data_IF_159464702910
#
_entry.id   IF_159464702910
#
_cell.length_a   1.000
_cell.length_b   1.000
_cell.length_c   1.000
_cell.angle_alpha   90.00
_cell.angle_beta   90.00
_cell.angle_gamma   90.00
#
_symmetry.space_group_name_H-M   'P 1'
#
loop_
_entity.id
_entity.type
_entity.pdbx_description
1 polymer ?
#
# COMPACT_ATOMS: atom_id res chain seq x y z
N UNK A 1 -7.36 3.99 -8.05
CA UNK A 1 -6.45 5.00 -8.43
C UNK A 1 -6.77 6.41 -9.08
N UNK A 2 -7.62 5.71 -10.22
CA UNK A 2 -8.24 6.92 -10.89
C UNK A 2 -9.38 7.59 -10.08
N UNK A 3 -10.06 6.80 -8.87
CA UNK A 3 -11.01 7.70 -8.43
C UNK A 3 -10.09 8.44 -7.82
N UNK A 4 -9.03 7.91 -6.97
CA UNK A 4 -8.29 8.80 -5.53
C UNK A 4 -7.45 9.78 -6.23
N UNK A 5 -7.40 9.89 -7.44
CA UNK A 5 -6.92 11.50 -7.77
C UNK A 5 -7.88 12.11 -8.66
N UNK A 6 -9.39 11.61 -8.63
CA UNK A 6 -10.21 12.93 -8.67
C UNK A 6 -10.68 12.68 -10.22
N UNK A 7 -9.96 11.60 -10.69
CA UNK A 7 -10.88 10.88 -12.84
C UNK A 7 -11.48 10.58 -13.05
N UNK A 8 -12.55 9.58 -11.84
CA UNK A 8 -13.47 8.98 -11.39
C UNK A 8 -14.33 8.79 -13.07
N UNK A 9 -14.76 10.14 -12.99
CA UNK A 9 -15.54 10.72 -14.50
C UNK A 9 -15.54 10.40 -15.53
N UNK A 10 -13.83 10.47 -15.94
CA UNK A 10 -13.32 10.04 -16.86
C UNK A 10 -12.92 8.84 -17.10
N UNK A 11 -13.44 7.76 -16.97
CA UNK A 11 -13.01 6.53 -17.02
C UNK A 11 -12.83 6.05 -18.22
N UNK A 12 -13.87 6.49 -19.51
CA UNK A 12 -14.22 5.63 -20.86
C UNK A 12 -12.50 6.44 -21.59
N UNK A 13 -11.86 7.77 -21.30
CA UNK A 13 -10.89 8.08 -21.44
C UNK A 13 -9.72 7.70 -21.02
N UNK A 14 -9.73 7.52 -19.38
CA UNK A 14 -8.40 6.37 -19.34
C UNK A 14 -8.51 4.85 -19.92
N UNK A 15 -9.56 4.17 -20.25
CA UNK A 15 -9.16 2.77 -20.43
C UNK A 15 -8.47 3.10 -22.46
N UNK A 16 -9.34 3.99 -22.99
CA UNK A 16 -8.72 4.69 -24.18
C UNK A 16 -7.08 5.24 -24.50
N UNK A 17 -6.82 5.92 -23.40
CA UNK A 17 -5.38 6.46 -23.27
C UNK A 17 -4.80 5.20 -23.02
N UNK A 18 -4.98 4.32 -21.48
CA UNK A 18 -4.09 3.42 -21.19
C UNK A 18 -4.23 2.42 -22.56
N UNK A 19 -4.77 2.06 -23.75
CA UNK A 19 -4.39 1.11 -24.83
C UNK A 19 -3.29 2.09 -25.60
N UNK A 20 -3.82 3.86 -25.54
CA UNK A 20 -2.81 4.54 -26.80
C UNK A 20 -1.48 4.29 -25.96
N UNK A 21 -1.20 4.05 -24.87
CA UNK A 21 -0.23 4.34 -23.85
C UNK A 21 0.64 2.68 -24.01
N UNK A 22 -0.12 1.67 -24.21
CA UNK A 22 0.57 0.57 -24.28
C UNK A 22 1.58 0.44 -25.55
N UNK A 23 0.81 0.80 -26.69
CA UNK A 23 1.32 1.08 -28.19
C UNK A 23 2.38 2.05 -28.06
N UNK A 24 2.08 3.35 -27.74
CA UNK A 24 3.16 4.13 -27.61
C UNK A 24 4.87 3.59 -26.51
N UNK A 25 4.30 2.83 -25.92
CA UNK A 25 5.12 1.53 -24.94
C UNK A 25 6.05 1.06 -25.78
N UNK A 26 5.58 0.29 -26.88
CA UNK A 26 5.96 -0.48 -27.83
C UNK A 26 5.22 -2.03 -27.45
N UNK A 27 3.60 -1.68 -27.23
CA UNK A 27 3.02 -2.94 -26.95
C UNK A 27 3.16 -4.23 -26.19
N UNK A 28 4.08 -3.43 -25.22
CA UNK A 28 4.33 -4.29 -24.00
C UNK A 28 3.43 -5.80 -23.52
N UNK A 29 4.13 -6.23 -23.16
CA UNK A 29 3.24 -7.15 -22.09
C UNK A 29 2.42 -6.69 -20.48
N UNK A 30 1.55 -6.60 -20.61
CA UNK A 30 0.91 -6.16 -19.29
C UNK A 30 0.54 -7.07 -17.80
N UNK A 31 1.68 -6.93 -17.06
CA UNK A 31 1.80 -8.32 -15.99
C UNK A 31 2.27 -6.91 -15.22
N UNK A 32 2.52 -7.23 -13.65
CA UNK A 32 3.02 -6.59 -12.77
C UNK A 32 4.79 -7.34 -13.19
N UNK A 33 5.28 -5.62 -13.16
CA UNK A 33 5.21 -4.82 -12.87
C UNK A 33 4.88 -3.48 -14.06
N UNK A 34 4.54 -3.90 -15.34
CA UNK A 34 4.34 -2.95 -16.53
C UNK A 34 3.02 -2.48 -16.83
N UNK A 35 2.09 -3.30 -15.93
CA UNK A 35 0.64 -3.09 -16.13
C UNK A 35 0.52 -1.56 -15.08
N UNK A 36 1.37 -1.43 -13.73
CA UNK A 36 1.29 -0.20 -13.23
C UNK A 36 2.49 1.01 -13.84
N UNK A 37 3.29 0.83 -14.60
CA UNK A 37 3.78 1.84 -15.35
C UNK A 37 3.07 2.28 -16.54
N UNK A 38 2.26 1.37 -16.95
CA UNK A 38 1.24 1.91 -18.00
C UNK A 38 -0.24 2.81 -17.71
N UNK A 39 -0.31 2.36 -16.83
CA UNK A 39 -1.47 2.99 -15.40
C UNK A 39 -0.80 4.32 -15.41
N UNK A 40 0.37 4.40 -14.76
CA UNK A 40 1.27 5.76 -14.04
C UNK A 40 1.01 6.91 -15.50
N UNK A 41 1.17 6.42 -16.32
CA UNK A 41 1.85 7.06 -17.61
C UNK A 41 0.45 7.53 -18.09
N UNK A 42 -0.72 6.87 -18.33
CA UNK A 42 -2.03 6.76 -18.73
C UNK A 42 -2.76 7.77 -17.72
N UNK A 43 -2.54 7.63 -16.24
CA UNK A 43 -3.16 8.64 -15.29
C UNK A 43 -2.52 10.10 -15.64
N UNK A 44 -1.20 10.22 -16.03
CA UNK A 44 -0.32 11.49 -16.08
C UNK A 44 -0.92 12.21 -17.37
N UNK A 45 -1.13 11.54 -18.22
CA UNK A 45 -1.50 12.05 -19.71
C UNK A 45 -2.96 12.69 -19.64
N UNK A 46 -3.26 11.67 -19.32
CA UNK A 46 -5.45 12.00 -19.01
C UNK A 46 -5.64 13.48 -17.94
N UNK A 47 -4.75 13.99 -17.17
CA UNK A 47 -4.82 14.33 -15.68
C UNK A 47 -3.95 15.71 -16.29
N UNK A 48 -3.38 15.80 -17.41
CA UNK A 48 -2.49 16.66 -17.69
C UNK A 48 -2.93 16.82 -19.31
N UNK A 49 -4.69 16.70 -19.63
CA UNK A 49 -4.90 16.48 -21.30
C UNK A 49 -3.54 16.63 -22.22
N UNK A 50 -2.83 16.11 -21.87
CA UNK A 50 -1.52 15.52 -22.98
C UNK A 50 -1.87 14.18 -24.15
N UNK A 51 -1.50 14.59 -25.04
CA UNK A 51 -1.83 13.47 -26.44
C UNK A 51 -0.22 12.86 -26.90
N UNK A 52 -0.30 11.73 -27.19
CA UNK A 52 1.20 11.09 -28.09
C UNK A 52 1.71 12.33 -28.54
N UNK A 53 1.00 13.23 -29.23
CA UNK A 53 1.92 14.24 -30.24
C UNK A 53 2.73 15.27 -29.00
N UNK A 54 2.15 15.26 -27.75
CA UNK A 54 2.21 15.98 -27.06
C UNK A 54 3.51 15.83 -26.11
N UNK A 55 3.81 14.52 -26.26
CA UNK A 55 4.85 13.87 -25.58
C UNK A 55 6.02 13.85 -26.69
N UNK A 56 5.67 13.55 -27.96
CA UNK A 56 6.91 13.68 -28.98
C UNK A 56 7.59 15.20 -29.03
N UNK A 57 6.25 16.45 -29.11
CA UNK A 57 6.61 17.49 -29.44
C UNK A 57 7.32 18.07 -28.30
N UNK A 58 6.90 18.20 -27.09
CA UNK A 58 7.38 19.10 -25.50
C UNK A 58 7.70 17.98 -24.44
N UNK A 59 7.78 16.46 -24.57
CA UNK A 59 8.04 15.75 -23.36
C UNK A 59 9.31 16.26 -22.77
N UNK A 60 10.36 16.83 -23.39
CA UNK A 60 11.20 17.00 -22.25
C UNK A 60 11.30 17.79 -21.40
N UNK A 61 10.07 18.81 -21.36
CA UNK A 61 9.46 19.58 -20.68
C UNK A 61 8.50 19.22 -19.44
N UNK A 62 8.39 17.91 -19.62
CA UNK A 62 7.45 17.52 -18.76
C UNK A 62 7.58 16.79 -17.14
N UNK A 63 7.38 16.50 -16.27
CA UNK A 63 7.83 15.14 -15.42
C UNK A 63 6.82 14.66 -15.32
N UNK A 64 7.65 13.16 -15.63
CA UNK A 64 7.45 11.62 -15.54
C UNK A 64 6.71 11.46 -14.12
N UNK A 65 6.05 10.42 -13.91
CA UNK A 65 5.98 9.57 -13.02
C UNK A 65 7.02 8.83 -12.91
N UNK A 66 7.99 9.07 -11.62
CA UNK A 66 9.10 8.06 -10.97
C UNK A 66 9.05 6.31 -12.12
N UNK A 67 8.26 5.75 -11.79
CA UNK A 67 8.00 4.68 -12.10
C UNK A 67 8.33 4.36 -13.77
N UNK A 68 7.35 5.56 -14.44
CA UNK A 68 7.88 5.59 -16.03
C UNK A 68 9.60 6.08 -16.11
N UNK A 69 9.83 6.84 -16.02
CA UNK A 69 11.52 6.97 -15.95
C UNK A 69 12.15 5.87 -15.72
N UNK A 70 11.90 4.47 -14.20
CA UNK A 70 12.25 3.94 -14.21
C UNK A 70 12.01 2.42 -14.97
N UNK A 71 11.38 2.50 -15.07
CA UNK A 71 10.99 1.84 -16.30
C UNK A 71 11.48 1.67 -17.53
N UNK A 72 11.66 2.75 -18.09
CA UNK A 72 12.63 3.35 -19.31
C UNK A 72 14.11 3.58 -18.72
N UNK A 73 14.64 3.61 -17.81
CA UNK A 73 15.64 3.41 -17.57
C UNK A 73 16.57 1.91 -17.20
N UNK A 74 15.19 0.95 -17.74
CA UNK A 74 15.74 -0.69 -17.41
C UNK A 74 16.11 -0.69 -16.23
N UNK A 75 15.48 -0.30 -15.33
CA UNK A 75 14.86 -0.73 -13.81
C UNK A 75 13.96 -2.15 -13.27
N UNK A 76 12.91 -1.80 -14.18
CA UNK A 76 12.24 -3.22 -14.29
C UNK A 76 12.59 -4.01 -15.07
N UNK A 77 13.73 -4.31 -15.71
CA UNK A 77 14.24 -5.09 -16.99
C UNK A 77 13.70 -4.13 -18.87
N UNK A 78 14.17 -4.99 -19.91
CA UNK A 78 13.92 -4.46 -20.80
C UNK A 78 12.79 -5.52 -21.41
N UNK A 79 12.08 -4.97 -22.08
CA UNK A 79 10.72 -5.48 -23.04
C UNK A 79 11.80 -6.47 -23.91
N UNK A 80 11.16 -7.60 -24.68
CA UNK A 80 11.50 -7.95 -25.37
C UNK A 80 12.24 -7.52 -26.67
N UNK A 81 11.31 -6.50 -27.38
CA UNK A 81 12.25 -6.29 -28.73
C UNK A 81 12.56 -4.79 -27.96
N UNK A 82 13.07 -4.25 -26.77
CA UNK A 82 13.52 -3.09 -26.70
C UNK A 82 12.68 -1.72 -25.98
N UNK A 83 13.28 -0.85 -25.82
CA UNK A 83 12.31 0.79 -25.26
C UNK A 83 12.21 1.16 -26.78
N UNK A 84 11.38 2.02 -27.43
CA UNK A 84 10.93 2.39 -28.39
C UNK A 84 12.17 3.93 -27.83
N UNK A 85 13.06 3.76 -29.08
CA UNK A 85 14.57 4.38 -28.94
C UNK A 85 13.94 5.93 -28.61
N UNK A 86 13.20 6.54 -29.69
CA UNK A 86 12.73 8.23 -29.63
C UNK A 86 11.85 8.29 -28.22
N UNK A 87 11.36 7.52 -27.97
CA UNK A 87 10.49 8.10 -26.02
C UNK A 87 11.16 7.97 -25.14
N UNK A 88 12.09 6.73 -25.38
CA UNK A 88 13.14 6.47 -23.97
C UNK A 88 14.29 7.44 -23.97
N UNK A 89 14.63 8.08 -24.78
CA UNK A 89 15.56 9.61 -24.95
C UNK A 89 14.45 10.50 -24.23
N UNK A 90 13.23 11.07 -24.72
CA UNK A 90 13.13 12.05 -24.00
C UNK A 90 12.32 11.98 -23.00
N UNK A 91 12.02 10.68 -22.51
CA UNK A 91 11.85 10.56 -20.65
C UNK A 91 12.70 10.36 -20.35
N UNK A 92 14.23 9.74 -20.40
CA UNK A 92 15.24 9.97 -19.59
C UNK A 92 15.86 11.50 -19.99
N UNK A 93 15.53 12.15 -20.53
CA UNK A 93 16.63 13.71 -20.85
C UNK A 93 17.74 13.34 -20.62
N UNK A 94 18.16 12.57 -21.24
CA UNK A 94 20.08 12.46 -21.45
C UNK A 94 19.99 11.43 -20.24
N UNK A 95 19.91 10.85 -18.85
CA UNK A 95 19.87 9.70 -18.35
C UNK A 95 20.41 8.34 -19.40
N UNK A 96 21.49 8.47 -19.16
CA UNK A 96 21.60 7.04 -19.53
C UNK A 96 21.32 5.57 -19.08
N UNK A 97 20.48 4.92 -19.68
CA UNK A 97 19.78 3.27 -19.49
C UNK A 97 21.12 2.78 -18.68
N UNK A 98 20.29 1.96 -17.90
CA UNK A 98 21.05 0.81 -17.42
C UNK A 98 21.79 0.00 -18.52
N UNK A 99 23.16 -0.71 -18.16
CA UNK A 99 23.88 -1.45 -18.40
C UNK A 99 24.19 -2.94 -18.44
N UNK A 100 23.62 -2.92 -16.84
CA UNK A 100 23.42 -3.73 -16.34
C UNK A 100 22.27 -4.46 -15.53
N UNK A 101 22.15 -5.67 -15.30
CA UNK A 101 20.52 -6.05 -13.98
C UNK A 101 20.78 -4.81 -12.98
N UNK A 102 19.97 -4.27 -12.27
CA UNK A 102 19.68 -3.85 -11.22
C UNK A 102 20.08 -4.26 -10.00
N UNK A 103 19.79 -4.75 -9.28
CA UNK A 103 20.51 -5.65 -8.50
C UNK A 103 21.90 -6.05 -8.53
N UNK A 104 22.60 -5.89 -9.54
CA UNK A 104 24.26 -6.15 -9.63
C UNK A 104 24.90 -4.51 -9.38
N UNK A 105 23.88 -3.48 -9.55
CA UNK A 105 24.61 -2.30 -9.30
C UNK A 105 23.78 -1.56 -7.63
N UNK A 106 23.28 -2.79 -6.85
CA UNK A 106 22.96 -2.40 -5.31
C UNK A 106 24.34 -2.91 -4.47
N UNK A 107 24.75 -2.35 -3.24
CA UNK A 107 25.72 -2.23 -2.52
C UNK A 107 24.96 -4.05 -1.96
N UNK A 108 25.93 -4.22 -1.36
CA UNK A 108 25.19 -5.15 -0.30
C UNK A 108 24.87 -5.01 0.65
N UNK A 109 23.76 -5.69 1.09
CA UNK A 109 22.95 -5.20 2.74
C UNK A 109 24.33 -5.61 3.83
N UNK A 110 24.32 -4.44 4.69
CA UNK A 110 24.67 -5.07 6.35
C UNK A 110 23.70 -5.66 7.26
N UNK A 111 23.54 -6.55 7.29
CA UNK A 111 22.67 -7.52 7.68
C UNK A 111 22.92 -6.94 9.31
N UNK A 112 23.35 -6.88 9.58
CA UNK A 112 23.64 -6.05 11.58
C UNK A 112 23.87 -4.94 11.31
N UNK A 113 23.90 -4.08 11.24
CA UNK A 113 23.46 -2.64 10.52
C UNK A 113 21.86 -2.57 11.11
N UNK A 114 20.97 -3.50 9.62
CA UNK A 114 19.52 -3.49 9.85
C UNK A 114 18.99 -3.97 10.94
N UNK A 115 20.43 -5.23 11.47
CA UNK A 115 19.41 -5.71 13.07
C UNK A 115 19.43 -4.54 13.52
N UNK A 116 20.32 -3.95 14.14
CA UNK A 116 20.81 -2.63 15.08
C UNK A 116 19.79 -1.68 14.90
N UNK A 117 18.99 -1.50 13.65
CA UNK A 117 18.33 -0.56 13.30
C UNK A 117 16.87 -1.00 14.03
N UNK A 118 16.14 -2.25 13.85
CA UNK A 118 15.35 -2.83 14.16
C UNK A 118 15.31 -2.74 15.62
N UNK A 119 16.41 -3.18 16.35
CA UNK A 119 16.43 -3.27 17.69
C UNK A 119 16.26 -1.89 18.53
N UNK A 120 17.23 -0.81 17.83
CA UNK A 120 16.69 0.59 18.40
C UNK A 120 15.28 1.25 18.79
N UNK A 121 14.64 0.49 17.11
CA UNK A 121 12.84 0.96 16.87
C UNK A 121 12.44 0.05 17.69
N UNK A 122 13.04 -0.83 18.40
CA UNK A 122 12.08 -1.66 19.35
C UNK A 122 10.80 -2.63 18.59
N UNK A 123 11.48 -2.76 17.42
CA UNK A 123 10.98 -3.71 16.32
C UNK A 123 11.51 -5.27 16.63
N UNK A 124 10.90 -6.36 16.18
CA UNK A 124 11.22 -7.88 16.14
C UNK A 124 12.26 -7.50 15.35
N UNK A 125 13.65 -8.50 15.38
CA UNK A 125 15.00 -8.64 14.95
C UNK A 125 15.68 -9.74 14.63
N UNK A 126 14.28 -10.93 14.45
CA UNK A 126 15.28 -12.41 14.29
C UNK A 126 15.73 -12.36 12.76
N UNK A 127 15.98 -13.16 12.16
CA UNK A 127 16.50 -13.48 11.13
C UNK A 127 15.63 -12.93 9.69
N UNK A 128 14.26 -13.60 9.90
CA UNK A 128 13.26 -13.60 9.48
C UNK A 128 12.97 -12.16 9.21
N UNK A 129 12.81 -11.55 10.66
CA UNK A 129 12.56 -9.99 10.57
C UNK A 129 13.23 -9.18 9.78
N UNK A 130 14.76 -9.33 10.00
CA UNK A 130 15.85 -8.45 9.28
C UNK A 130 15.19 -8.95 7.24
N UNK A 131 15.23 -10.10 7.26
CA UNK A 131 15.21 -10.71 5.96
C UNK A 131 13.69 -9.31 5.05
N UNK A 132 12.82 -10.13 6.20
CA UNK A 132 11.32 -9.66 5.93
C UNK A 132 11.39 -7.17 5.66
N UNK A 133 12.29 -7.36 6.16
CA UNK A 133 12.37 -5.58 6.24
C UNK A 133 13.36 -5.41 5.50
N UNK A 134 14.60 -6.01 5.19
CA UNK A 134 15.00 -5.62 3.97
C UNK A 134 14.18 -5.65 2.46
N UNK A 135 13.41 -6.60 2.26
CA UNK A 135 12.64 -6.69 0.88
C UNK A 135 11.43 -5.86 1.00
N UNK A 136 10.97 -5.55 2.03
CA UNK A 136 9.85 -4.54 2.17
C UNK A 136 9.58 -4.02 3.33
N UNK A 137 10.68 -3.02 3.91
CA UNK A 137 10.93 -2.01 5.09
C UNK A 137 9.51 -1.55 5.04
N UNK A 138 8.72 -0.74 4.09
CA UNK A 138 7.08 -0.04 4.67
C UNK A 138 6.41 -1.06 5.67
N UNK A 139 6.56 -2.28 5.18
CA UNK A 139 4.75 -3.15 5.25
C UNK A 139 5.34 -3.82 6.21
N UNK A 140 6.92 -3.99 6.79
CA UNK A 140 7.22 -4.72 7.97
C UNK A 140 7.27 -3.76 8.90
N UNK A 141 7.42 -2.58 8.74
CA UNK A 141 7.17 -1.23 9.81
C UNK A 141 5.77 -1.23 10.38
N UNK A 142 4.54 -1.24 8.95
CA UNK A 142 3.17 -0.90 9.25
C UNK A 142 2.86 -2.06 9.94
N UNK A 143 3.81 -3.52 10.18
CA UNK A 143 3.26 -4.51 10.79
C UNK A 143 3.29 -4.36 12.02
N UNK A 144 5.08 -3.81 12.44
CA UNK A 144 5.46 -4.37 13.80
C UNK A 144 4.16 -2.73 14.85
N UNK A 145 4.00 -1.96 13.98
CA UNK A 145 3.23 -0.73 14.73
C UNK A 145 2.11 -1.11 14.92
N UNK A 146 1.69 -2.41 14.01
CA UNK A 146 0.44 -2.74 14.31
C UNK A 146 0.15 -4.04 15.73
N UNK A 147 1.13 -4.67 15.61
CA UNK A 147 1.63 -5.65 17.00
C UNK A 147 1.95 -4.87 17.53
N UNK A 148 2.50 -4.18 18.48
CA UNK A 148 3.03 -2.88 19.44
C UNK A 148 1.40 -2.60 19.93
N UNK A 149 0.30 -2.38 18.88
CA UNK A 149 -0.74 -1.50 19.08
C UNK A 149 -1.75 -2.54 19.65
N UNK A 150 -1.56 -3.93 19.25
CA UNK A 150 -3.26 -4.27 19.06
C UNK A 150 -2.38 -5.70 19.83
N UNK A 151 -1.41 -6.24 19.91
CA UNK A 151 -0.96 -7.45 19.99
C UNK A 151 -0.66 -8.35 18.89
N UNK A 152 -0.26 -9.93 20.03
CA UNK A 152 -0.47 -10.92 18.49
C UNK A 152 -1.69 -11.28 18.16
N UNK A 153 -2.55 -10.87 16.80
CA UNK A 153 -3.73 -11.15 16.07
C UNK A 153 -3.90 -12.67 15.63
N UNK A 154 -2.91 -13.28 15.84
CA UNK A 154 -3.13 -14.33 14.88
C UNK A 154 -3.89 -15.56 15.49
N UNK A 155 -4.04 -15.15 17.12
CA UNK A 155 -4.61 -16.19 18.06
C UNK A 155 -6.17 -16.49 17.68
N UNK A 156 -6.94 -14.99 16.72
CA UNK A 156 -8.18 -14.93 16.09
C UNK A 156 -8.68 -15.69 14.91
N UNK A 157 -9.46 -16.29 14.90
CA UNK A 157 -10.05 -17.30 13.68
C UNK A 157 -9.85 -16.06 12.20
N UNK A 158 -9.98 -16.56 11.29
CA UNK A 158 -10.16 -15.67 10.01
C UNK A 158 -11.42 -14.74 9.79
N UNK A 159 -12.49 -14.95 10.33
CA UNK A 159 -14.00 -14.57 10.06
C UNK A 159 -13.98 -13.31 11.14
N UNK A 160 -13.38 -14.03 12.20
CA UNK A 160 -13.46 -12.82 13.71
C UNK A 160 -12.55 -11.72 13.24
N UNK A 161 -11.19 -12.07 12.68
CA UNK A 161 -10.42 -10.98 12.38
C UNK A 161 -10.88 -10.30 11.14
N UNK A 162 -11.36 -10.55 10.37
CA UNK A 162 -11.95 -9.42 8.78
C UNK A 162 -12.88 -9.22 9.35
N UNK A 163 -14.34 -9.62 9.91
CA UNK A 163 -15.46 -9.20 10.15
C UNK A 163 -15.89 -8.95 11.49
N UNK A 164 -15.17 -9.39 11.77
CA UNK A 164 -15.45 -8.61 13.85
C UNK A 164 -15.88 -9.91 14.52
N UNK A 165 -16.47 -9.68 15.66
CA UNK A 165 -18.49 -10.74 16.21
C UNK A 165 -19.44 -9.86 16.03
N UNK A 166 -20.47 -10.64 15.92
CA UNK A 166 -21.99 -10.23 15.90
C UNK A 166 -22.42 -10.06 17.49
N UNK A 167 -23.23 -9.37 17.89
CA UNK A 167 -23.79 -9.32 19.22
C UNK A 167 -24.49 -10.79 19.52
N UNK A 168 -23.53 -11.13 20.76
CA UNK A 168 -24.13 -12.27 21.74
C UNK A 168 -23.00 -13.45 21.22
N UNK A 169 -22.30 -13.14 19.51
CA UNK A 169 -21.70 -13.76 19.59
C UNK A 169 -20.70 -14.41 20.81
N UNK A 170 -19.76 -15.50 20.42
CA UNK A 170 -19.30 -16.08 21.25
C UNK A 170 -17.85 -17.04 20.78
N UNK A 171 -16.45 -16.62 20.83
CA UNK A 171 -15.58 -17.79 20.58
C UNK A 171 -14.59 -17.76 21.67
N UNK A 172 -13.76 -19.05 21.32
CA UNK A 172 -12.68 -19.54 22.23
C UNK A 172 -11.21 -18.98 21.25
N UNK A 173 -10.69 -18.44 22.51
CA UNK A 173 -9.20 -18.04 21.26
C UNK A 173 -8.22 -18.63 22.34
N UNK A 174 -7.18 -20.06 21.62
CA UNK A 174 -6.30 -20.05 22.76
C UNK A 174 -4.82 -18.89 22.63
N UNK A 175 -4.58 -18.88 23.42
CA UNK A 175 -3.53 -17.74 23.88
C UNK A 175 -1.74 -18.31 23.84
N UNK A 176 -2.22 -19.28 24.73
CA UNK A 176 -1.53 -20.49 25.09
C UNK A 176 -1.58 -21.84 25.50
N UNK A 177 -1.10 -22.81 25.82
CA UNK A 177 -0.87 -24.16 25.78
C UNK A 177 -1.77 -24.57 27.32
N UNK A 178 -2.76 -25.16 27.06
CA UNK A 178 -4.23 -24.95 28.14
C UNK A 178 -4.86 -23.76 28.67
N UNK A 179 -4.43 -22.36 27.80
CA UNK A 179 -4.72 -21.35 28.32
C UNK A 179 -5.82 -20.80 27.05
N UNK A 180 -7.30 -20.51 27.13
CA UNK A 180 -8.22 -20.88 26.24
C UNK A 180 -9.91 -20.14 27.06
N UNK A 181 -9.35 -18.71 26.93
CA UNK A 181 -9.94 -18.10 27.46
C UNK A 181 -11.85 -17.65 25.93
N UNK A 182 -12.68 -17.33 26.59
CA UNK A 182 -14.18 -17.67 25.67
C UNK A 182 -14.35 -16.17 26.32
N UNK A 183 -14.68 -15.43 25.04
CA UNK A 183 -14.71 -13.78 24.59
C UNK A 183 -16.34 -14.13 24.27
N UNK A 184 -16.62 -13.02 24.73
CA UNK A 184 -18.71 -12.81 24.05
C UNK A 184 -18.54 -11.28 24.01
N UNK A 185 -19.06 -11.01 22.64
CA UNK A 185 -19.51 -9.38 22.18
C UNK A 185 -21.08 -9.35 23.12
N UNK A 186 -20.77 -8.47 23.77
CA UNK A 186 -22.32 -8.45 24.33
C UNK A 186 -22.68 -6.69 23.60
N UNK A 187 -22.54 -5.93 23.19
CA UNK A 187 -22.39 -4.38 22.58
C UNK A 187 -21.33 -3.65 22.07
N UNK A 188 -21.44 -2.88 21.57
CA UNK A 188 -20.87 -1.90 20.57
C UNK A 188 -22.14 -0.95 20.74
N UNK A 189 -21.88 0.60 21.65
CA UNK A 189 -21.99 1.94 21.62
C UNK A 189 -22.20 2.42 20.56
N UNK A 190 -23.35 3.19 20.69
CA UNK A 190 -23.13 3.98 19.33
C UNK A 190 -21.93 5.24 19.67
N UNK A 191 -21.43 5.85 18.93
CA UNK A 191 -20.17 6.67 18.87
C UNK A 191 -20.86 8.04 19.98
N UNK A 192 -19.44 8.56 20.95
CA UNK A 192 -20.01 9.54 21.30
C UNK A 192 -19.42 11.22 20.68
N UNK A 193 -19.88 11.81 21.67
CA UNK A 193 -19.37 13.42 20.56
C UNK A 193 -17.59 13.63 20.60
N UNK A 194 -17.12 12.46 20.53
CA UNK A 194 -15.41 12.78 20.51
C UNK A 194 -15.54 11.62 19.23
N UNK A 195 -15.93 10.66 18.85
CA UNK A 195 -16.45 9.32 17.82
C UNK A 195 -15.63 8.36 18.66
N UNK A 196 -16.18 8.40 20.06
CA UNK A 196 -15.39 7.32 20.77
C UNK A 196 -16.56 5.99 20.56
N UNK A 197 -16.31 4.61 20.36
CA UNK A 197 -17.41 3.76 21.28
C UNK A 197 -16.99 3.10 22.34
N UNK A 198 -17.96 2.76 23.15
CA UNK A 198 -17.84 1.05 24.18
C UNK A 198 -18.17 -0.24 23.59
N UNK A 199 -17.19 -0.63 23.43
CA UNK A 199 -17.45 -2.01 23.29
C UNK A 199 -17.12 -3.12 24.40
N UNK A 200 -18.47 -3.30 24.73
CA UNK A 200 -18.71 -4.69 25.98
C UNK A 200 -18.47 -6.13 25.64
N UNK A 201 -17.99 -6.69 26.38
CA UNK A 201 -17.36 -7.86 26.41
C UNK A 201 -17.60 -8.48 27.61
N UNK A 202 -17.97 -9.94 27.06
CA UNK A 202 -17.31 -10.92 28.99
C UNK A 202 -16.13 -11.73 28.54
N UNK A 203 -15.46 -12.09 29.38
CA UNK A 203 -14.44 -12.45 28.72
C UNK A 203 -14.50 -13.77 30.38
N UNK A 204 -14.31 -15.26 29.87
CA UNK A 204 -14.57 -15.99 30.80
C UNK A 204 -15.11 -15.70 31.94
N UNK A 205 -16.58 -15.17 31.51
CA UNK A 205 -17.88 -14.81 32.42
C UNK A 205 -17.34 -13.47 33.18
N UNK A 206 -16.83 -12.63 32.99
CA UNK A 206 -16.41 -11.61 33.49
C UNK A 206 -16.59 -10.12 32.45
N UNK A 207 -17.38 -9.40 32.91
CA UNK A 207 -17.51 -8.00 32.41
C UNK A 207 -16.38 -7.33 32.15
N UNK A 208 -16.35 -6.55 30.78
CA UNK A 208 -14.97 -5.69 30.36
C UNK A 208 -15.66 -5.09 29.08
N UNK A 209 -15.02 -3.89 29.35
CA UNK A 209 -15.16 -2.42 28.70
C UNK A 209 -13.71 -1.97 28.06
N UNK A 210 -13.89 -1.48 26.30
CA UNK A 210 -12.78 -0.82 25.98
C UNK A 210 -13.46 0.19 25.20
N UNK A 211 -12.69 1.59 25.21
CA UNK A 211 -13.43 2.65 24.46
C UNK A 211 -12.15 2.28 23.15
N UNK A 212 -12.93 2.52 22.07
CA UNK A 212 -12.10 2.71 20.77
C UNK A 212 -12.40 3.87 19.79
N UNK A 213 -11.78 4.52 19.19
CA UNK A 213 -12.25 5.13 18.03
C UNK A 213 -13.01 4.32 16.58
N UNK A 214 -14.16 5.06 16.56
CA UNK A 214 -15.24 5.29 15.11
C UNK A 214 -14.57 5.06 14.21
N UNK A 215 -13.50 5.00 13.20
CA UNK A 215 -13.03 5.21 11.65
C UNK A 215 -14.16 6.04 11.16
N UNK A 216 -15.19 5.42 11.59
CA UNK A 216 -16.40 6.12 10.60
C UNK A 216 -17.09 7.28 10.54
N UNK A 217 -16.60 7.71 11.74
CA UNK A 217 -17.13 9.30 12.11
C UNK A 217 -16.07 10.23 11.65
N UNK A 218 -16.94 10.60 10.50
CA UNK A 218 -16.16 12.19 10.05
C UNK A 218 -16.05 13.48 11.43
N UNK A 219 -14.70 13.49 11.39
CA UNK A 219 -14.05 14.31 12.86
C UNK A 219 -14.78 15.76 12.27
N UNK A 220 -15.08 15.90 10.64
CA UNK A 220 -15.50 17.26 10.89
C UNK A 220 -17.29 17.44 11.52
N UNK A 221 -18.04 16.42 11.62
CA UNK A 221 -19.53 16.44 12.53
C UNK A 221 -19.12 16.18 13.60
N UNK A 222 -18.16 15.93 14.52
CA UNK A 222 -17.58 16.35 15.80
C UNK A 222 -17.57 17.76 16.34
N UNK A 223 -16.69 18.41 15.65
CA UNK A 223 -16.58 19.91 15.81
C UNK A 223 -17.74 20.81 15.90
N UNK A 224 -18.74 20.75 14.69
CA UNK A 224 -20.06 21.48 14.29
C UNK A 224 -21.40 21.16 15.42
N UNK A 225 -21.32 20.30 16.26
CA UNK A 225 -21.96 20.29 17.39
C UNK A 225 -21.35 21.06 18.91
N UNK A 226 -20.47 21.57 18.44
CA UNK A 226 -20.15 22.26 19.62
C UNK A 226 -19.84 23.55 19.52
N UNK A 227 -21.13 24.53 18.64
CA UNK A 227 -20.87 25.89 18.08
C UNK A 227 -22.51 26.03 18.51
#
# INVERSE_FOLDING_TARGET
>A
QAKAVGLGDRWNEIKKMYHDVNLMFGDIVKVTPSSKVVGDMTLFMVQNDLTEKDIYERGDSLDYPQSVVDFFEGRLGVPYEGFPEKLQKIILKGRKPLDKRPGALLDPIDFEAVRTKLENAQYNHTDEDVNAYCQYPKVFKDYEEFIKKYGDVSVLDTPTFFFGMTKNEEITVTLDEGVEPVIKLINVSDPDDRGMRTVTFMFNGAEREIDVIDKNVDQKTIVSKKA
#
